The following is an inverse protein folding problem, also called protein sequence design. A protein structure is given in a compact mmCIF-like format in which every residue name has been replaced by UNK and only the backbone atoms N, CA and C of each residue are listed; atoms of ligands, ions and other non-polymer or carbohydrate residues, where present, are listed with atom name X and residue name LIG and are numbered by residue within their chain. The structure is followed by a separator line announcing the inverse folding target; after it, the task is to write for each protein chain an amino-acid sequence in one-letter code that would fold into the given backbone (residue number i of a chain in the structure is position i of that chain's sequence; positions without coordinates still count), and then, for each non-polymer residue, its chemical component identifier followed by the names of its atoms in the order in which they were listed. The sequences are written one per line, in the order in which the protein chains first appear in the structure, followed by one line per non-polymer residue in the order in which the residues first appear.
data_IF_788095845541
#
_entry.id   IF_788095845541
#
_cell.length_a   1.000
_cell.length_b   1.000
_cell.length_c   1.000
_cell.angle_alpha   90.00
_cell.angle_beta   90.00
_cell.angle_gamma   90.00
#
_symmetry.space_group_name_H-M   'P 1'
#
loop_
_entity.id
_entity.type
_entity.pdbx_description
1 polymer ?
#
# COMPACT_ATOMS: atom_id res chain seq x y z
N UNK A 1 -57.64 36.67 9.13
CA UNK A 1 -55.94 36.87 9.11
C UNK A 1 -55.17 36.52 8.92
N UNK A 2 -54.62 35.56 7.72
CA UNK A 2 -53.78 34.78 7.00
C UNK A 2 -52.69 34.99 7.80
N UNK A 3 -51.84 34.05 8.02
CA UNK A 3 -50.75 33.22 8.15
C UNK A 3 -49.83 31.96 7.20
N UNK A 4 -49.72 32.24 5.87
CA UNK A 4 -49.20 31.26 5.45
C UNK A 4 -48.08 30.88 5.79
N UNK A 5 -47.88 28.87 6.04
CA UNK A 5 -46.63 28.70 5.77
C UNK A 5 -46.33 27.92 4.70
N UNK A 6 -45.29 28.58 4.51
CA UNK A 6 -44.62 28.39 3.13
C UNK A 6 -43.59 26.86 3.54
N UNK A 7 -44.25 26.16 3.22
CA UNK A 7 -43.39 24.85 2.74
C UNK A 7 -42.34 25.05 1.11
N UNK A 8 -41.31 25.35 1.50
CA UNK A 8 -40.47 25.43 0.23
C UNK A 8 -39.77 24.25 0.01
N UNK A 9 -40.70 23.16 -0.79
CA UNK A 9 -39.93 22.11 -1.38
C UNK A 9 -38.33 22.49 -2.07
N UNK A 10 -37.16 22.63 -1.31
CA UNK A 10 -35.94 22.67 -2.07
C UNK A 10 -35.41 20.93 -2.44
N UNK A 11 -36.00 21.05 -4.01
CA UNK A 11 -35.55 19.79 -4.83
C UNK A 11 -34.24 19.25 -4.23
N UNK A 12 -33.82 18.46 -3.99
CA UNK A 12 -32.72 17.74 -3.71
C UNK A 12 -32.16 17.37 -5.27
N UNK A 13 -31.51 18.22 -5.87
CA UNK A 13 -30.88 17.56 -7.23
C UNK A 13 -29.51 17.06 -6.49
N UNK A 14 -29.90 15.57 -6.31
CA UNK A 14 -28.61 14.41 -6.40
C UNK A 14 -28.28 14.43 -8.03
N UNK A 15 -27.03 15.35 -8.08
CA UNK A 15 -25.81 14.94 -8.94
C UNK A 15 -25.04 13.72 -8.49
N UNK A 16 -26.00 12.63 -8.99
CA UNK A 16 -24.83 11.28 -9.29
C UNK A 16 -23.85 11.70 -9.96
N UNK A 17 -23.03 11.69 -9.63
CA UNK A 17 -21.85 11.45 -10.11
C UNK A 17 -21.08 10.09 -10.89
N UNK A 18 -21.73 9.53 -11.68
CA UNK A 18 -21.57 8.08 -12.34
C UNK A 18 -20.03 8.64 -12.96
N UNK A 19 -18.65 7.92 -12.15
CA UNK A 19 -17.87 7.58 -13.41
C UNK A 19 -18.70 6.67 -13.98
N UNK A 20 -18.98 7.40 -15.26
CA UNK A 20 -19.34 6.78 -16.94
C UNK A 20 -17.70 5.95 -17.21
N UNK A 21 -17.73 4.87 -17.06
CA UNK A 21 -16.94 4.02 -17.63
C UNK A 21 -17.72 3.24 -18.76
N UNK A 22 -18.32 4.43 -19.94
CA UNK A 22 -18.81 4.15 -21.01
C UNK A 22 -17.47 4.79 -22.27
N UNK A 23 -17.11 3.75 -23.23
CA UNK A 23 -15.97 3.64 -23.59
C UNK A 23 -16.44 4.90 -24.84
N UNK A 24 -15.85 6.05 -24.70
CA UNK A 24 -16.13 7.30 -25.40
C UNK A 24 -14.90 6.91 -26.35
N UNK A 25 -15.46 7.24 -27.53
CA UNK A 25 -13.97 6.62 -28.35
C UNK A 25 -13.23 8.04 -28.32
N UNK A 26 -11.73 7.85 -28.39
CA UNK A 26 -10.70 9.24 -28.04
C UNK A 26 -10.67 9.72 -29.25
N UNK A 27 -11.30 10.96 -29.27
CA UNK A 27 -11.03 11.42 -30.75
C UNK A 27 -10.01 12.03 -30.67
N UNK A 28 -9.39 11.37 -31.86
CA UNK A 28 -7.61 11.64 -32.27
C UNK A 28 -7.64 12.97 -32.18
N UNK A 29 -8.03 14.04 -31.76
CA UNK A 29 -7.29 15.68 -32.26
C UNK A 29 -5.94 15.59 -32.81
N UNK A 30 -6.02 15.89 -33.68
CA UNK A 30 -4.88 16.62 -34.64
C UNK A 30 -3.29 16.52 -33.44
N UNK A 31 -2.22 16.05 -33.70
CA UNK A 31 -1.32 16.18 -32.94
C UNK A 31 -0.84 17.87 -33.47
N UNK A 32 -0.21 18.94 -32.14
CA UNK A 32 -0.78 19.95 -32.55
C UNK A 32 0.95 20.56 -33.34
N UNK A 33 0.44 21.11 -34.46
CA UNK A 33 2.40 22.12 -35.04
C UNK A 33 3.40 21.83 -34.42
N UNK A 34 4.14 21.40 -34.56
CA UNK A 34 5.06 21.29 -33.98
C UNK A 34 5.78 23.08 -34.09
N UNK A 35 6.05 23.46 -34.75
CA UNK A 35 5.84 25.31 -34.72
C UNK A 35 5.39 26.10 -33.45
N UNK A 36 3.96 25.48 -33.37
CA UNK A 36 2.79 26.44 -32.83
C UNK A 36 3.47 25.56 -31.12
N UNK A 37 3.79 24.84 -31.14
CA UNK A 37 4.97 23.87 -29.68
C UNK A 37 5.81 24.54 -28.92
N UNK A 38 7.02 24.75 -30.26
CA UNK A 38 7.95 25.15 -29.92
C UNK A 38 7.82 27.04 -29.30
N UNK A 39 6.83 27.77 -30.12
CA UNK A 39 6.71 29.03 -30.05
C UNK A 39 5.24 29.37 -28.85
N UNK A 40 5.21 28.23 -28.10
CA UNK A 40 4.65 27.88 -26.58
C UNK A 40 5.71 27.38 -25.67
N UNK A 41 6.78 27.15 -25.98
CA UNK A 41 7.69 26.51 -25.09
C UNK A 41 8.16 25.04 -24.79
N UNK A 42 6.69 24.57 -25.91
CA UNK A 42 6.27 23.17 -25.21
C UNK A 42 7.64 22.41 -26.16
N UNK A 43 7.92 21.21 -25.46
CA UNK A 43 8.82 20.22 -26.77
C UNK A 43 7.77 18.92 -26.79
N UNK A 44 8.16 18.12 -27.41
CA UNK A 44 7.57 16.85 -27.91
C UNK A 44 8.34 15.85 -27.65
N UNK A 45 8.31 14.91 -26.93
CA UNK A 45 9.89 13.96 -26.53
C UNK A 45 8.88 12.64 -26.66
N UNK A 46 9.47 11.47 -27.76
CA UNK A 46 8.97 10.34 -27.95
C UNK A 46 9.45 9.36 -28.03
N UNK A 47 8.62 7.87 -27.66
CA UNK A 47 9.86 6.88 -27.18
C UNK A 47 8.27 5.76 -27.88
N UNK A 48 9.29 4.47 -27.29
CA UNK A 48 8.29 2.87 -27.84
C UNK A 48 6.35 3.50 -27.81
N UNK A 49 6.40 3.75 -26.07
CA UNK A 49 5.20 3.53 -25.58
C UNK A 49 4.65 5.05 -25.17
N UNK A 50 5.54 6.08 -25.16
CA UNK A 50 4.87 7.26 -24.83
C UNK A 50 5.53 8.48 -25.99
N UNK A 51 4.21 9.01 -25.86
CA UNK A 51 4.42 10.90 -26.63
C UNK A 51 4.18 11.87 -25.62
N UNK A 52 5.25 12.30 -25.12
CA UNK A 52 5.47 13.31 -23.91
C UNK A 52 5.48 14.47 -24.92
N UNK A 53 4.22 15.50 -24.23
CA UNK A 53 4.45 17.04 -24.55
C UNK A 53 4.85 17.58 -23.29
N UNK A 54 5.86 18.41 -22.71
CA UNK A 54 6.28 19.34 -21.94
C UNK A 54 7.05 20.56 -21.92
N UNK A 55 6.75 21.58 -21.31
CA UNK A 55 7.51 22.69 -20.79
C UNK A 55 8.33 22.49 -19.94
N UNK A 56 8.80 21.47 -19.06
CA UNK A 56 9.63 21.26 -18.29
C UNK A 56 11.21 20.34 -18.96
N UNK A 57 12.73 21.48 -18.29
CA UNK A 57 13.47 21.99 -19.35
C UNK A 57 14.41 21.04 -18.60
N UNK A 58 14.20 20.53 -17.22
CA UNK A 58 15.50 19.40 -16.65
C UNK A 58 15.55 18.32 -17.30
N UNK A 59 16.68 18.02 -17.34
CA UNK A 59 17.15 16.55 -17.75
C UNK A 59 16.70 15.22 -16.90
N UNK A 60 15.72 15.37 -16.17
CA UNK A 60 15.69 14.63 -14.98
C UNK A 60 13.81 14.27 -16.22
N UNK A 61 13.44 15.25 -16.58
CA UNK A 61 12.15 15.00 -17.38
C UNK A 61 12.70 14.52 -18.83
N UNK A 62 13.70 14.20 -19.49
CA UNK A 62 14.10 13.72 -20.62
C UNK A 62 14.58 12.40 -20.67
N UNK A 63 14.13 11.86 -19.33
CA UNK A 63 14.04 10.47 -18.93
C UNK A 63 13.12 9.77 -18.91
N UNK A 64 11.68 10.58 -18.91
CA UNK A 64 10.39 10.02 -18.66
C UNK A 64 9.97 9.30 -19.94
N UNK A 65 10.22 9.25 -20.84
CA UNK A 65 9.44 8.24 -22.08
C UNK A 65 10.24 6.92 -22.09
N UNK A 66 11.50 7.10 -21.63
CA UNK A 66 12.31 6.03 -20.81
C UNK A 66 11.57 4.95 -19.94
N UNK A 67 11.78 6.21 -18.89
CA UNK A 67 10.92 4.75 -17.76
C UNK A 67 9.47 4.89 -17.89
N UNK A 68 9.04 5.19 -18.63
CA UNK A 68 7.81 4.30 -19.23
C UNK A 68 7.82 3.20 -20.03
N UNK A 69 8.66 3.39 -21.42
CA UNK A 69 9.20 2.37 -22.12
C UNK A 69 9.08 1.00 -21.19
N UNK A 70 10.21 1.32 -19.99
CA UNK A 70 10.64 0.49 -19.19
C UNK A 70 9.37 -0.50 -18.23
N UNK A 71 8.34 0.10 -17.63
CA UNK A 71 7.13 0.24 -17.02
C UNK A 71 6.53 -0.74 -18.09
N UNK A 72 6.38 -0.42 -19.07
CA UNK A 72 5.43 -1.52 -19.90
C UNK A 72 5.59 -3.17 -19.58
N UNK A 73 6.44 -3.97 -19.83
CA UNK A 73 7.04 -5.13 -19.87
C UNK A 73 6.73 -5.71 -18.26
N UNK A 74 7.07 -4.49 -17.00
CA UNK A 74 6.50 -4.95 -15.77
C UNK A 74 5.10 -4.81 -15.69
N UNK A 75 4.62 -3.83 -15.89
CA UNK A 75 3.11 -4.16 -15.97
C UNK A 75 2.28 -5.10 -16.45
N UNK A 76 2.55 -5.24 -17.65
CA UNK A 76 2.52 -6.15 -18.39
C UNK A 76 2.81 -7.92 -18.01
N UNK A 77 3.75 -7.86 -17.11
CA UNK A 77 4.05 -9.40 -16.40
C UNK A 77 3.43 -9.39 -15.16
N UNK A 78 2.89 -8.07 -14.42
CA UNK A 78 2.33 -7.95 -13.19
C UNK A 78 0.66 -8.64 -13.79
N UNK A 79 -0.28 -7.84 -14.25
CA UNK A 79 -1.16 -7.63 -15.07
C UNK A 79 -1.10 -9.38 -16.15
N UNK A 80 -0.59 -10.18 -16.94
CA UNK A 80 -0.52 -11.02 -17.11
C UNK A 80 -1.07 -10.34 -18.72
N UNK A 81 -0.80 -9.39 -19.07
CA UNK A 81 -0.98 -9.15 -20.69
C UNK A 81 0.27 -9.58 -21.39
N UNK A 82 0.13 -9.95 -22.34
CA UNK A 82 0.78 -10.89 -23.17
C UNK A 82 1.59 -10.08 -23.89
N UNK A 83 2.54 -9.50 -24.36
CA UNK A 83 3.81 -9.04 -24.60
C UNK A 83 3.05 -8.06 -26.47
N UNK A 84 1.80 -8.89 -26.87
CA UNK A 84 1.55 -8.69 -28.49
C UNK A 84 0.68 -7.79 -28.40
N UNK A 85 -0.03 -7.69 -26.99
CA UNK A 85 -0.90 -6.87 -26.69
C UNK A 85 -0.38 -5.64 -26.52
N UNK A 86 0.77 -5.45 -25.73
CA UNK A 86 1.63 -4.24 -25.17
C UNK A 86 2.32 -3.32 -26.51
N UNK A 87 2.78 -4.10 -27.54
CA UNK A 87 3.40 -3.71 -28.66
C UNK A 87 2.79 -2.39 -29.29
N UNK A 88 1.74 -2.59 -29.75
CA UNK A 88 1.89 -1.06 -30.17
C UNK A 88 0.70 -0.24 -29.23
N UNK A 89 0.58 -0.37 -27.96
CA UNK A 89 -0.49 0.27 -27.00
C UNK A 89 1.14 1.61 -27.06
N UNK A 90 0.10 2.83 -26.96
CA UNK A 90 1.06 3.84 -26.73
C UNK A 90 -0.10 5.22 -25.62
N UNK A 91 0.64 5.74 -24.75
CA UNK A 91 -0.01 7.09 -24.60
C UNK A 91 0.39 8.35 -24.63
N UNK A 92 -0.23 9.74 -24.24
CA UNK A 92 0.10 10.58 -24.86
C UNK A 92 -0.11 11.46 -23.64
N UNK A 93 1.14 11.63 -22.90
CA UNK A 93 1.38 12.44 -21.96
C UNK A 93 1.69 14.28 -21.91
N UNK A 94 1.22 15.05 -20.65
CA UNK A 94 1.47 16.23 -20.86
C UNK A 94 2.07 16.73 -19.38
N UNK A 95 3.27 17.26 -19.33
CA UNK A 95 3.67 16.85 -17.88
C UNK A 95 3.95 18.75 -18.21
N UNK A 96 3.10 19.75 -17.05
CA UNK A 96 2.95 20.43 -17.27
C UNK A 96 3.63 21.67 -16.11
N UNK A 97 4.53 22.30 -15.93
CA UNK A 97 5.10 23.84 -15.17
C UNK A 97 3.60 24.78 -15.67
N UNK A 98 3.39 25.18 -16.26
CA UNK A 98 2.58 26.17 -16.76
C UNK A 98 1.26 25.60 -17.80
N UNK A 99 0.29 25.33 -17.15
CA UNK A 99 -1.23 24.40 -17.97
C UNK A 99 -2.01 25.23 -19.07
N UNK A 100 -1.57 26.72 -18.72
CA UNK A 100 -2.29 27.59 -19.99
C UNK A 100 -1.88 27.19 -21.50
N UNK A 101 -0.37 27.09 -21.51
CA UNK A 101 -0.24 26.96 -23.11
C UNK A 101 -0.58 25.55 -23.98
N UNK A 102 -0.37 24.80 -22.47
CA UNK A 102 -1.01 23.18 -23.57
C UNK A 102 -2.75 23.65 -23.35
N UNK A 103 -3.44 24.09 -22.50
CA UNK A 103 -5.07 24.34 -22.88
C UNK A 103 -5.07 25.34 -24.29
N UNK A 104 -4.61 25.92 -24.34
CA UNK A 104 -4.40 27.27 -25.66
C UNK A 104 -4.26 26.19 -26.69
N UNK A 105 -3.41 25.38 -26.95
CA UNK A 105 -2.92 24.38 -28.49
C UNK A 105 -3.87 22.78 -27.95
N UNK A 106 -5.40 22.62 -27.38
CA UNK A 106 -5.90 21.73 -27.03
C UNK A 106 -5.21 20.87 -26.48
N UNK A 107 -3.87 20.44 -26.24
CA UNK A 107 -3.43 19.46 -25.14
C UNK A 107 -3.84 19.16 -23.68
N UNK A 108 -4.62 20.21 -23.06
CA UNK A 108 -5.29 20.11 -22.08
C UNK A 108 -6.97 20.72 -21.98
N UNK A 109 -8.09 19.51 -22.34
CA UNK A 109 -9.14 19.80 -22.19
C UNK A 109 -9.41 20.51 -21.41
N UNK A 110 -10.45 21.54 -21.75
CA UNK A 110 -11.46 22.39 -20.47
C UNK A 110 -12.19 21.41 -19.66
N UNK A 111 -12.88 20.32 -20.25
CA UNK A 111 -13.71 19.79 -19.53
C UNK A 111 -13.19 18.20 -19.16
N UNK A 112 -12.46 18.58 -18.39
CA UNK A 112 -11.43 17.68 -17.75
C UNK A 112 -11.98 18.03 -15.73
N UNK A 113 -12.44 17.33 -15.16
CA UNK A 113 -12.75 17.55 -13.96
C UNK A 113 -11.58 18.10 -13.07
N UNK A 114 -11.36 19.11 -12.33
CA UNK A 114 -10.00 19.89 -11.71
C UNK A 114 -9.18 18.54 -10.83
N UNK A 115 -8.08 18.60 -10.95
CA UNK A 115 -7.36 17.66 -10.74
C UNK A 115 -6.10 18.32 -9.94
N UNK A 116 -5.56 17.65 -8.82
CA UNK A 116 -4.51 18.42 -7.63
C UNK A 116 -2.50 18.26 -8.66
N UNK A 117 -2.61 16.81 -8.99
CA UNK A 117 -1.50 16.51 -9.14
C UNK A 117 -1.31 15.80 -10.63
N UNK A 118 -2.26 14.63 -10.72
CA UNK A 118 -2.59 14.24 -12.46
C UNK A 118 -3.92 13.52 -12.65
N UNK A 119 -3.87 13.19 -13.67
CA UNK A 119 -5.52 12.57 -14.21
C UNK A 119 -4.95 11.82 -15.64
N UNK A 120 -5.82 10.94 -16.11
CA UNK A 120 -5.94 10.20 -16.70
C UNK A 120 -6.89 9.29 -16.96
N UNK A 121 -7.46 10.06 -19.20
CA UNK A 121 -8.63 9.54 -19.55
C UNK A 121 -8.13 9.26 -20.67
N UNK A 122 -8.73 7.64 -20.94
CA UNK A 122 -8.50 7.13 -22.39
C UNK A 122 -6.74 7.14 -22.61
N UNK A 123 -6.56 7.08 -24.02
CA UNK A 123 -4.96 6.98 -24.23
C UNK A 123 -4.28 8.49 -23.72
N UNK A 124 -4.86 9.25 -23.07
CA UNK A 124 -3.63 10.41 -22.40
C UNK A 124 -3.88 10.75 -20.87
N UNK A 125 -2.64 11.41 -20.24
CA UNK A 125 -2.89 11.42 -19.25
C UNK A 125 -2.11 12.96 -19.06
N UNK A 126 -2.69 13.83 -17.75
CA UNK A 126 -2.15 15.14 -17.80
C UNK A 126 -1.41 15.07 -16.23
N UNK A 127 -0.59 15.80 -16.04
CA UNK A 127 0.37 16.15 -14.40
C UNK A 127 0.85 17.39 -14.90
N UNK A 128 0.62 18.42 -13.60
CA UNK A 128 1.19 19.17 -12.80
C UNK A 128 3.02 18.61 -12.24
N UNK A 129 3.77 20.09 -12.98
CA UNK A 129 5.37 19.77 -12.14
C UNK A 129 4.93 19.74 -10.98
N UNK A 130 5.89 18.59 -10.67
CA UNK A 130 6.37 18.26 -9.11
C UNK A 130 7.61 18.62 -8.79
N UNK A 131 7.57 18.18 -7.09
CA UNK A 131 8.60 19.14 -6.86
C UNK A 131 10.15 18.80 -6.58
N UNK A 132 9.76 17.01 -6.95
CA UNK A 132 11.14 16.04 -7.08
C UNK A 132 11.03 16.00 -8.26
N UNK A 133 12.24 14.88 -9.00
CA UNK A 133 12.54 14.28 -9.72
C UNK A 133 11.71 12.71 -9.78
N UNK A 134 11.41 12.64 -8.49
CA UNK A 134 11.23 10.56 -7.77
C UNK A 134 9.60 11.20 -8.14
N UNK A 135 9.06 12.16 -7.48
CA UNK A 135 7.65 12.25 -7.49
C UNK A 135 6.94 12.61 -8.60
N UNK A 136 7.54 13.53 -9.82
CA UNK A 136 7.23 13.19 -11.30
C UNK A 136 7.15 12.31 -11.66
N UNK A 137 8.39 11.42 -11.56
CA UNK A 137 8.43 9.81 -11.60
C UNK A 137 7.35 8.95 -11.21
N UNK A 138 7.10 8.89 -10.42
CA UNK A 138 5.94 8.01 -9.46
C UNK A 138 4.51 8.50 -10.08
N UNK A 139 4.03 9.80 -10.43
CA UNK A 139 2.48 10.32 -10.98
C UNK A 139 2.46 9.91 -12.20
N UNK A 140 3.82 10.00 -12.72
CA UNK A 140 3.25 9.50 -14.51
C UNK A 140 3.59 7.86 -14.82
N UNK A 141 3.96 6.85 -13.47
CA UNK A 141 4.07 6.08 -13.53
C UNK A 141 2.61 5.62 -12.81
N UNK A 142 2.03 6.15 -12.15
CA UNK A 142 1.02 5.79 -11.25
C UNK A 142 -0.51 6.52 -12.07
N UNK A 143 -0.47 7.60 -13.25
CA UNK A 143 -1.73 7.81 -14.33
C UNK A 143 -0.99 6.76 -15.39
N UNK A 144 0.03 6.55 -15.30
CA UNK A 144 0.35 5.18 -16.66
C UNK A 144 -0.28 3.83 -16.12
N UNK A 145 -0.23 3.32 -15.32
CA UNK A 145 -0.59 2.29 -13.91
C UNK A 145 -2.63 2.14 -14.79
N UNK A 146 -3.04 3.47 -14.33
CA UNK A 146 -4.67 3.88 -15.12
C UNK A 146 -4.43 3.44 -16.15
N UNK A 147 -3.55 4.09 -17.17
CA UNK A 147 -4.08 4.15 -18.46
C UNK A 147 -4.13 2.51 -18.96
N UNK A 148 -3.04 1.96 -18.61
CA UNK A 148 -2.45 0.66 -18.61
C UNK A 148 -3.61 -0.71 -18.49
N UNK A 149 -4.44 -0.22 -17.55
CA UNK A 149 -5.63 -1.10 -16.89
C UNK A 149 -6.67 -0.88 -17.49
N UNK A 150 -6.92 0.31 -17.80
CA UNK A 150 -8.35 1.05 -18.45
C UNK A 150 -8.12 0.92 -19.72
N UNK A 151 -6.80 0.48 -20.39
CA UNK A 151 -6.51 0.47 -21.69
C UNK A 151 -6.57 -1.00 -22.64
N UNK A 152 -6.17 -1.59 -21.81
CA UNK A 152 -5.63 -3.42 -21.60
C UNK A 152 -6.98 -4.17 -21.33
N UNK A 153 -6.95 -3.98 -20.06
CA UNK A 153 -8.14 -4.59 -19.30
C UNK A 153 -9.61 -4.60 -19.41
N UNK A 154 -9.46 -2.76 -20.02
CA UNK A 154 -10.86 -3.04 -19.55
C UNK A 154 -11.88 -1.82 -18.16
N UNK A 155 -10.40 -1.68 -17.49
CA UNK A 155 -10.88 -1.17 -16.46
C UNK A 155 -10.33 -0.72 -15.48
N UNK A 156 -10.27 -0.36 -14.29
CA UNK A 156 -9.36 -0.23 -13.18
C UNK A 156 -9.87 -0.32 -12.08
N UNK A 157 -10.82 -0.94 -12.15
CA UNK A 157 -11.56 -1.85 -10.43
C UNK A 157 -12.29 -0.56 -9.75
N UNK A 158 -12.64 -0.89 -8.40
CA UNK A 158 -12.78 -0.27 -7.84
C UNK A 158 -11.94 1.05 -7.18
N UNK A 159 -12.79 2.02 -6.30
CA UNK A 159 -11.60 3.01 -6.56
C UNK A 159 -10.27 2.63 -5.56
N UNK A 160 -10.96 2.11 -4.14
CA UNK A 160 -9.42 1.46 -3.69
C UNK A 160 -8.21 1.06 -4.11
N UNK A 161 -8.69 -0.03 -5.44
CA UNK A 161 -8.02 -0.95 -6.23
C UNK A 161 -7.41 -0.29 -6.69
N UNK A 162 -8.20 0.68 -7.68
CA UNK A 162 -7.36 1.50 -9.11
C UNK A 162 -6.51 2.72 -8.33
N UNK A 163 -6.66 3.10 -7.01
CA UNK A 163 -5.71 3.97 -6.62
C UNK A 163 -4.75 3.38 -5.59
N UNK A 164 -5.03 2.03 -5.18
CA UNK A 164 -3.92 0.92 -4.19
C UNK A 164 -2.57 0.72 -5.06
N UNK A 165 -3.33 -0.09 -6.35
CA UNK A 165 -2.54 -0.67 -7.51
C UNK A 165 -1.44 0.56 -8.12
N UNK A 166 -2.17 1.54 -8.32
CA UNK A 166 -1.48 2.58 -9.17
C UNK A 166 -0.20 3.32 -8.55
N UNK A 167 -0.67 3.40 -7.23
CA UNK A 167 0.08 3.59 -5.91
C UNK A 167 1.48 2.59 -5.55
N UNK A 168 0.90 1.62 -5.45
CA UNK A 168 1.89 0.63 -5.57
C UNK A 168 3.04 0.29 -6.59
N UNK A 169 1.79 0.13 -7.70
CA UNK A 169 2.91 0.09 -9.04
C UNK A 169 4.08 1.38 -9.42
N UNK A 170 3.44 2.66 -9.04
CA UNK A 170 3.93 3.40 -8.86
C UNK A 170 5.45 3.92 -7.82
N UNK A 171 5.63 2.96 -7.24
CA UNK A 171 6.93 3.18 -6.23
C UNK A 171 7.46 2.28 -7.00
N UNK A 172 8.72 2.94 -7.44
CA UNK A 172 10.05 2.71 -7.91
C UNK A 172 11.23 2.55 -7.73
N UNK A 173 12.02 1.99 -8.26
CA UNK A 173 13.97 2.77 -7.98
C UNK A 173 14.52 2.45 -9.35
N UNK A 174 15.00 3.51 -9.55
CA UNK A 174 15.20 4.46 -10.71
C UNK A 174 16.77 4.46 -10.31
N UNK A 175 17.62 3.20 -10.95
CA UNK A 175 19.37 3.85 -10.73
C UNK A 175 19.77 2.95 -12.03
N UNK A 176 21.01 3.74 -12.71
CA UNK A 176 22.19 3.33 -13.52
C UNK A 176 20.62 3.11 -14.98
N UNK A 177 19.65 3.90 -15.00
CA UNK A 177 19.11 3.77 -16.34
C UNK A 177 17.93 2.31 -16.03
N UNK A 178 18.07 1.51 -14.95
CA UNK A 178 17.19 0.92 -14.66
C UNK A 178 16.04 0.97 -13.85
N UNK A 179 15.06 0.32 -13.91
CA UNK A 179 13.61 0.27 -13.90
C UNK A 179 12.77 -0.30 -13.26
N UNK A 180 13.07 -0.69 -11.16
CA UNK A 180 12.01 -1.67 -11.08
C UNK A 180 10.87 -1.00 -10.12
N UNK A 181 9.54 -1.52 -10.80
CA UNK A 181 8.38 -1.03 -9.67
C UNK A 181 8.15 -2.13 -8.90
N UNK A 182 7.05 -1.56 -7.99
CA UNK A 182 6.58 -2.21 -6.33
C UNK A 182 8.04 -1.94 -5.87
N UNK A 183 8.32 -0.89 -5.76
CA UNK A 183 10.04 -1.31 -4.67
C UNK A 183 9.41 -0.86 -3.76
N UNK A 184 9.30 -1.78 -3.12
CA UNK A 184 9.79 -1.94 -1.20
C UNK A 184 11.10 -0.82 -0.80
N UNK A 185 10.75 0.53 -0.93
CA UNK A 185 11.77 1.67 -0.24
C UNK A 185 12.10 1.24 1.04
N UNK A 186 13.47 1.24 1.65
CA UNK A 186 13.93 1.19 2.51
C UNK A 186 14.17 2.46 3.53
N UNK A 187 14.32 3.54 3.07
CA UNK A 187 14.38 5.02 3.56
C UNK A 187 13.35 6.24 2.93
N UNK A 188 12.96 6.59 3.44
CA UNK A 188 11.65 7.96 2.76
C UNK A 188 12.95 9.00 1.93
N UNK A 189 14.20 8.91 2.07
CA UNK A 189 15.12 9.50 1.14
C UNK A 189 14.83 8.67 -0.04
N UNK A 190 15.14 7.72 -0.59
CA UNK A 190 14.67 7.01 -1.82
C UNK A 190 13.23 7.16 -2.55
N UNK A 191 12.25 7.99 -1.94
CA UNK A 191 11.37 8.04 -1.96
C UNK A 191 10.73 9.68 -2.02
N UNK A 192 11.00 10.70 -2.23
CA UNK A 192 11.25 11.87 -1.88
C UNK A 192 9.78 12.11 -2.47
N UNK A 193 8.93 13.39 -1.08
CA UNK A 193 7.84 13.64 -1.49
C UNK A 193 6.60 12.47 -1.46
N UNK A 194 6.58 11.58 -2.04
CA UNK A 194 5.71 10.07 -1.57
C UNK A 194 5.06 10.65 -0.44
N UNK A 195 5.51 10.15 0.74
CA UNK A 195 5.17 10.22 1.86
C UNK A 195 3.88 9.35 2.82
N UNK A 196 3.88 8.71 1.82
CA UNK A 196 2.38 7.58 2.66
C UNK A 196 2.57 6.84 3.93
N UNK A 197 4.08 6.14 4.20
CA UNK A 197 4.18 5.97 5.52
C UNK A 197 4.20 7.10 6.64
N UNK A 198 4.37 8.31 6.66
CA UNK A 198 4.01 9.31 7.85
C UNK A 198 2.91 9.68 7.75
N UNK A 199 1.70 9.34 6.94
CA UNK A 199 0.15 9.78 6.51
C UNK A 199 -0.27 8.34 7.19
N UNK A 200 -0.06 7.14 7.23
CA UNK A 200 -0.63 6.26 7.91
C UNK A 200 0.04 6.07 9.23
N UNK A 201 1.11 5.87 9.54
CA UNK A 201 1.81 6.84 10.80
C UNK A 201 1.01 7.40 11.51
N UNK A 202 0.94 8.72 11.77
CA UNK A 202 -0.10 10.08 11.95
C UNK A 202 -1.35 9.81 11.87
N UNK A 203 -2.40 9.10 11.26
CA UNK A 203 -3.67 8.29 10.96
C UNK A 203 -4.01 7.46 12.60
N UNK A 204 -3.02 6.80 12.53
CA UNK A 204 -2.86 5.71 13.58
C UNK A 204 -2.55 6.35 15.06
N UNK A 205 -1.42 6.95 15.00
CA UNK A 205 -1.68 7.73 16.41
C UNK A 205 -2.87 8.35 17.24
N UNK A 206 -3.26 9.37 15.85
CA UNK A 206 -3.99 9.48 16.14
C UNK A 206 -5.38 9.23 16.88
N UNK A 207 -5.57 7.67 16.47
CA UNK A 207 -6.46 7.09 16.72
C UNK A 207 -7.75 6.59 15.49
N UNK A 208 -7.36 7.33 14.45
CA UNK A 208 -7.75 7.03 13.15
C UNK A 208 -7.77 6.21 12.51
N UNK A 209 -7.14 4.91 12.83
CA UNK A 209 -6.84 3.50 12.19
C UNK A 209 -8.42 3.01 11.59
N UNK A 210 -8.08 2.73 10.21
CA UNK A 210 -8.99 2.17 9.54
C UNK A 210 -9.03 0.46 9.44
N UNK A 211 -10.29 0.10 9.43
CA UNK A 211 -10.55 -1.47 8.81
C UNK A 211 -9.38 -1.82 7.70
N UNK A 212 -9.28 -2.83 6.95
CA UNK A 212 -9.31 -3.39 5.66
C UNK A 212 -10.65 -3.49 4.94
N UNK A 213 -11.66 -4.15 5.63
CA UNK A 213 -13.09 -3.76 4.98
C UNK A 213 -13.15 -2.38 4.81
N UNK A 214 -13.17 -1.32 5.62
CA UNK A 214 -13.49 0.29 5.61
C UNK A 214 -12.87 0.84 4.31
N UNK A 215 -11.45 0.50 3.87
CA UNK A 215 -10.88 1.13 2.92
C UNK A 215 -10.91 0.88 1.76
N UNK A 216 -11.75 -1.02 1.41
CA UNK A 216 -12.26 -1.72 0.57
C UNK A 216 -13.71 -0.60 0.47
N UNK A 217 -14.26 0.30 0.88
CA UNK A 217 -15.52 1.25 0.80
C UNK A 217 -15.50 2.42 0.37
N UNK A 218 -14.08 2.53 -0.01
CA UNK A 218 -13.23 3.91 -0.34
C UNK A 218 -14.45 4.03 -1.63
N UNK A 219 -14.89 5.37 -2.39
CA UNK A 219 -15.52 5.92 -3.23
C UNK A 219 -15.09 6.88 -3.84
N UNK A 220 -14.89 6.85 -5.07
CA UNK A 220 -14.49 8.23 -5.82
C UNK A 220 -13.89 9.84 -5.07
N UNK A 221 -14.92 9.81 -4.33
CA UNK A 221 -15.12 11.01 -3.62
C UNK A 221 -13.84 11.58 -2.56
N UNK A 222 -13.52 10.15 -2.06
CA UNK A 222 -12.77 9.78 -1.52
C UNK A 222 -11.03 10.52 -1.27
N UNK A 223 -11.01 10.22 -2.59
CA UNK A 223 -9.67 10.39 -3.63
C UNK A 223 -9.25 11.96 -3.78
N UNK A 224 -10.27 12.85 -3.03
CA UNK A 224 -10.11 14.56 -2.98
C UNK A 224 -9.43 14.51 -2.06
N UNK A 225 -8.34 13.52 -1.12
CA UNK A 225 -7.62 14.00 -0.40
C UNK A 225 -6.51 13.21 -0.30
N UNK A 226 -5.35 13.62 0.07
CA UNK A 226 -4.15 12.71 0.27
C UNK A 226 -4.21 11.51 0.98
N UNK A 227 -5.00 11.39 1.55
CA UNK A 227 -4.74 10.31 2.99
C UNK A 227 -5.36 8.92 2.50
N UNK A 228 -6.33 9.10 1.58
CA UNK A 228 -6.99 7.68 1.42
C UNK A 228 -5.91 6.62 0.25
N UNK A 229 -5.17 7.27 -0.33
CA UNK A 229 -3.52 7.02 -1.57
C UNK A 229 -2.95 6.16 -0.37
N UNK A 230 -2.94 6.62 1.00
CA UNK A 230 -1.91 5.95 1.53
C UNK A 230 -2.42 4.53 1.77
N UNK A 231 -3.80 4.62 2.40
CA UNK A 231 -4.71 3.67 2.70
C UNK A 231 -4.58 2.61 1.66
N UNK A 232 -5.12 2.43 0.74
CA UNK A 232 -5.22 2.09 -0.70
C UNK A 232 -3.70 1.61 -0.92
N UNK A 233 -2.73 2.18 -1.40
CA UNK A 233 -1.39 1.66 -1.04
C UNK A 233 -1.08 0.27 0.13
N UNK A 234 -1.17 0.58 1.42
CA UNK A 234 -0.63 -0.26 2.26
C UNK A 234 -2.14 -1.43 1.95
N UNK A 235 -3.11 -1.40 1.53
CA UNK A 235 -3.86 -2.53 1.57
C UNK A 235 -3.66 -3.33 0.31
N UNK A 236 -3.27 -2.44 -0.70
CA UNK A 236 -2.67 -3.68 -1.85
C UNK A 236 -1.44 -4.07 -1.67
N UNK A 237 -0.40 -3.46 -1.10
CA UNK A 237 0.99 -3.87 -0.47
C UNK A 237 0.82 -5.31 0.63
N UNK A 238 -0.39 -5.20 1.47
CA UNK A 238 -0.85 -5.64 2.33
C UNK A 238 -1.03 -7.65 1.56
N UNK A 239 -2.10 -7.21 0.52
CA UNK A 239 -3.35 -7.96 -0.32
C UNK A 239 -2.19 -8.76 -1.35
N UNK A 240 -0.96 -8.29 -1.90
CA UNK A 240 -0.08 -8.46 -2.90
C UNK A 240 1.06 -9.51 -2.50
N UNK A 241 1.33 -8.99 -0.81
CA UNK A 241 2.68 -9.81 -0.59
C UNK A 241 2.37 -11.10 1.00
N UNK A 242 1.19 -10.77 1.09
CA UNK A 242 0.22 -11.73 2.18
C UNK A 242 0.11 -13.19 1.90
N UNK A 243 0.69 -14.44 2.12
CA UNK A 243 0.60 -15.53 1.93
C UNK A 243 -1.00 -16.24 1.83
N UNK A 244 -1.69 -15.45 2.39
CA UNK A 244 -3.17 -15.79 2.12
C UNK A 244 -3.65 -14.99 1.55
N UNK A 245 -3.37 -14.24 1.04
CA UNK A 245 -3.96 -13.50 0.04
C UNK A 245 -3.29 -13.23 -1.12
N UNK A 246 -2.22 -13.28 -1.84
CA UNK A 246 -1.60 -13.28 -2.75
C UNK A 246 -2.63 -13.45 -3.56
N UNK A 247 -2.37 -14.87 -4.06
CA UNK A 247 -2.66 -15.78 -5.02
C UNK A 247 -4.23 -15.14 -5.08
N UNK A 248 -5.02 -14.67 -4.43
CA UNK A 248 -6.72 -14.69 -4.54
C UNK A 248 -6.22 -13.00 -5.38
N UNK A 249 -6.04 -12.04 -4.31
CA UNK A 249 -5.58 -10.70 -4.94
C UNK A 249 -4.96 -10.49 -6.63
N UNK A 250 -3.74 -11.55 -6.78
CA UNK A 250 -3.06 -11.43 -8.29
C UNK A 250 -4.08 -12.06 -9.53
N UNK A 251 -5.09 -12.90 -8.93
CA UNK A 251 -6.44 -13.32 -9.76
C UNK A 251 -7.22 -12.26 -10.71
N UNK A 252 -7.24 -11.20 -9.44
CA UNK A 252 -8.43 -10.56 -9.69
C UNK A 252 -8.00 -9.45 -10.66
N UNK A 253 -6.91 -8.93 -11.45
CA UNK A 253 -6.37 -8.37 -12.67
C UNK A 253 -7.25 -8.79 -13.89
N UNK A 254 -7.94 -9.85 -13.83
CA UNK A 254 -9.01 -10.81 -14.83
C UNK A 254 -10.20 -10.15 -14.52
N UNK A 255 -10.95 -9.40 -13.46
CA UNK A 255 -12.11 -8.85 -12.97
C UNK A 255 -12.41 -7.27 -13.29
N UNK A 256 -11.03 -6.52 -13.85
CA UNK A 256 -11.03 -5.49 -13.93
C UNK A 256 -12.23 -4.15 -14.74
N UNK A 257 -12.86 -5.10 -15.66
CA UNK A 257 -13.83 -4.45 -16.22
C UNK A 257 -15.48 -4.51 -15.40
N UNK A 258 -15.24 -5.09 -14.43
CA UNK A 258 -16.75 -5.43 -13.36
C UNK A 258 -17.20 -4.19 -12.68
N UNK A 259 -17.96 -3.97 -12.28
CA UNK A 259 -18.46 -3.33 -11.42
C UNK A 259 -17.67 -3.28 -10.10
N UNK A 260 -17.66 -2.02 -9.67
CA UNK A 260 -16.55 -1.86 -8.68
C UNK A 260 -17.39 -2.44 -7.12
N UNK A 261 -18.96 -2.64 -7.33
CA UNK A 261 -18.99 -3.33 -5.67
C UNK A 261 -19.31 -4.69 -6.46
N UNK A 262 -19.10 -5.64 -7.35
CA UNK A 262 -18.78 -7.13 -8.12
C UNK A 262 -17.42 -7.42 -7.75
N UNK A 263 -16.63 -6.80 -7.76
CA UNK A 263 -15.36 -6.83 -7.62
C UNK A 263 -14.94 -7.11 -6.29
N UNK A 264 -15.28 -5.88 -5.72
CA UNK A 264 -14.87 -6.02 -4.02
C UNK A 264 -15.66 -7.00 -2.88
N UNK A 265 -16.83 -7.34 -3.66
CA UNK A 265 -17.40 -8.73 -2.91
C UNK A 265 -16.96 -10.04 -3.01
N UNK A 266 -16.63 -9.98 -4.58
CA UNK A 266 -15.81 -11.39 -5.15
C UNK A 266 -14.86 -11.23 -4.37
N UNK A 267 -13.73 -10.29 -4.11
CA UNK A 267 -12.82 -10.53 -3.48
C UNK A 267 -13.10 -10.78 -2.37
N UNK A 268 -13.78 -10.16 -1.39
CA UNK A 268 -14.06 -10.45 0.21
C UNK A 268 -14.55 -11.91 -0.10
N UNK A 269 -15.19 -13.17 -0.75
CA UNK A 269 -16.13 -13.74 -0.42
C UNK A 269 -14.77 -15.03 -1.02
N UNK A 270 -13.73 -14.92 -1.66
CA UNK A 270 -12.58 -15.73 -2.16
C UNK A 270 -12.07 -15.89 -0.97
N UNK A 271 -12.04 -14.62 0.40
CA UNK A 271 -10.65 -14.55 1.21
C UNK A 271 -11.85 -14.66 2.65
N UNK A 272 -12.90 -14.98 2.80
CA UNK A 272 -13.95 -15.14 3.51
C UNK A 272 -13.26 -15.37 4.85
N UNK A 273 -12.62 -17.24 4.34
CA UNK A 273 -12.34 -18.13 5.73
C UNK A 273 -10.70 -17.50 5.99
N UNK A 274 -10.09 -16.54 5.29
CA UNK A 274 -8.95 -16.17 5.74
C UNK A 274 -9.32 -14.58 5.88
N UNK A 275 -9.78 -13.79 6.20
CA UNK A 275 -10.38 -12.89 6.81
C UNK A 275 -9.98 -12.07 7.76
N UNK A 276 -10.12 -12.92 8.91
CA UNK A 276 -10.27 -12.71 10.54
C UNK A 276 -8.27 -12.88 10.58
N UNK A 277 -7.95 -13.52 9.63
CA UNK A 277 -6.08 -13.74 9.81
C UNK A 277 -5.81 -12.22 9.36
N UNK A 278 -6.11 -12.13 7.81
CA UNK A 278 -6.00 -10.35 7.20
C UNK A 278 -5.87 -9.68 7.99
N UNK A 279 -7.20 -9.14 8.57
CA UNK A 279 -7.69 -8.19 9.84
C UNK A 279 -6.88 -7.96 10.64
N UNK A 280 -6.09 -8.97 11.09
CA UNK A 280 -5.38 -9.35 12.62
C UNK A 280 -3.95 -8.72 11.62
N UNK A 281 -3.61 -8.90 10.85
CA UNK A 281 -2.09 -8.97 9.79
C UNK A 281 -2.01 -7.61 9.54
N UNK A 282 -3.66 -6.76 8.89
CA UNK A 282 -3.54 -5.16 8.49
C UNK A 282 -3.20 -4.63 10.26
N UNK A 283 -4.06 -5.00 11.11
CA UNK A 283 -3.90 -3.87 12.17
C UNK A 283 -2.59 -4.13 13.03
N UNK A 284 -1.69 -5.28 12.67
CA UNK A 284 -0.31 -5.11 13.33
C UNK A 284 0.71 -4.66 12.07
N UNK A 285 0.07 -4.38 10.87
CA UNK A 285 0.94 -3.60 9.67
C UNK A 285 0.71 -2.25 10.21
N UNK A 286 -0.77 -1.75 10.81
CA UNK A 286 -0.71 -0.32 10.26
C UNK A 286 -0.05 0.23 11.84
N UNK A 287 -0.05 -0.86 12.98
CA UNK A 287 0.36 -0.38 14.23
C UNK A 287 2.20 -0.24 13.90
N UNK A 288 2.87 -1.09 12.93
CA UNK A 288 3.82 -1.49 12.86
C UNK A 288 4.90 -0.65 11.48
N UNK A 289 3.62 -0.80 10.50
CA UNK A 289 4.25 0.24 9.03
C UNK A 289 5.26 1.19 9.28
N UNK A 290 6.10 0.54 8.34
CA UNK A 290 7.78 1.41 8.11
C UNK A 290 8.13 1.25 6.59
N UNK A 291 9.47 2.22 6.22
CA UNK A 291 10.11 1.99 5.06
C UNK A 291 10.68 0.65 4.53
N UNK A 292 10.81 -0.09 4.44
CA UNK A 292 11.59 -1.91 3.90
C UNK A 292 10.28 -2.74 5.00
N UNK A 293 9.10 -2.42 5.39
CA UNK A 293 8.31 -3.35 6.00
C UNK A 293 8.15 -4.48 4.97
N UNK A 294 8.53 -5.64 5.65
CA UNK A 294 8.39 -6.92 4.90
C UNK A 294 7.03 -7.77 5.53
N UNK A 295 6.09 -7.78 4.17
CA UNK A 295 4.72 -8.42 4.17
C UNK A 295 4.73 -9.40 4.79
N UNK A 296 5.69 -10.53 4.08
CA UNK A 296 5.66 -12.09 4.01
C UNK A 296 6.24 -12.19 5.29
N UNK A 297 7.54 -11.76 5.64
CA UNK A 297 8.18 -11.87 7.40
C UNK A 297 7.28 -11.88 8.47
N UNK A 298 7.21 -11.05 8.07
CA UNK A 298 5.89 -10.11 9.49
C UNK A 298 4.68 -10.67 9.52
N UNK A 299 4.20 -11.51 7.62
CA UNK A 299 3.36 -11.84 8.66
C UNK A 299 2.96 -13.32 9.80
N UNK A 300 1.93 -13.14 10.48
CA UNK A 300 1.41 -13.71 11.73
C UNK A 300 1.69 -15.04 11.60
N UNK A 301 2.42 -16.05 12.14
CA UNK A 301 2.87 -16.95 11.92
C UNK A 301 1.53 -18.06 12.82
N UNK A 302 0.38 -18.28 12.66
CA UNK A 302 -0.78 -18.58 13.33
C UNK A 302 -0.51 -20.15 13.93
N UNK A 303 -1.29 -20.48 14.91
CA UNK A 303 -0.93 -22.05 15.05
C UNK A 303 -2.37 -22.09 16.10
N UNK A 304 -3.20 -23.75 16.01
CA UNK A 304 -4.07 -24.34 16.22
C UNK A 304 -4.08 -23.83 17.91
N UNK A 305 -5.61 -23.67 18.66
CA UNK A 305 -5.12 -23.61 20.21
C UNK A 305 -4.79 -25.25 20.63
N UNK A 306 -4.08 -24.67 21.53
CA UNK A 306 -3.33 -25.74 22.20
C UNK A 306 -3.93 -25.66 23.95
N UNK A 307 -4.91 -26.67 24.53
CA UNK A 307 -5.21 -26.88 26.04
C UNK A 307 -3.66 -26.37 26.92
N UNK A 308 -4.08 -25.86 28.16
CA UNK A 308 -2.92 -25.58 28.80
C UNK A 308 -2.96 -27.09 29.66
N UNK A 309 -1.54 -27.57 29.29
CA UNK A 309 -1.65 -28.96 30.59
C UNK A 309 -0.95 -28.37 31.39
N UNK A 310 -0.74 -29.54 32.17
CA UNK A 310 -0.49 -29.34 33.99
C UNK A 310 1.29 -28.76 34.24
N UNK A 311 1.49 -28.75 33.23
CA UNK A 311 3.42 -28.63 33.37
C UNK A 311 3.81 -27.16 32.59
N UNK A 312 2.37 -26.45 31.73
CA UNK A 312 2.90 -25.19 30.77
C UNK A 312 3.06 -25.56 29.79
N UNK A 313 3.22 -24.98 28.79
CA UNK A 313 3.26 -24.87 27.24
C UNK A 313 4.95 -24.36 26.79
N UNK A 314 5.35 -25.05 26.12
CA UNK A 314 6.69 -24.63 25.08
C UNK A 314 6.60 -24.57 24.03
N UNK A 315 7.24 -23.22 23.34
CA UNK A 315 7.30 -22.87 22.24
C UNK A 315 8.25 -22.06 21.14
N UNK A 316 8.37 -22.19 20.22
CA UNK A 316 9.51 -21.34 19.60
C UNK A 316 9.25 -20.28 18.82
N UNK A 317 10.15 -19.10 18.70
CA UNK A 317 10.04 -17.69 18.30
C UNK A 317 10.71 -17.85 17.31
N UNK A 318 10.51 -17.69 15.74
CA UNK A 318 11.39 -17.50 15.18
C UNK A 318 11.85 -15.77 14.94
N UNK A 319 13.23 -15.42 14.62
CA UNK A 319 13.71 -14.32 14.60
C UNK A 319 13.49 -13.86 13.51
N UNK A 320 13.30 -14.53 12.26
CA UNK A 320 13.16 -14.07 10.87
C UNK A 320 11.96 -13.71 10.91
N UNK A 321 10.97 -13.96 11.65
CA UNK A 321 9.47 -13.88 11.69
C UNK A 321 8.88 -12.78 12.26
N UNK A 322 7.35 -12.34 11.98
CA UNK A 322 6.92 -11.92 13.31
C UNK A 322 5.85 -12.42 14.41
N UNK A 323 4.96 -11.98 14.58
CA UNK A 323 3.89 -12.50 15.57
C UNK A 323 4.11 -14.00 15.62
N UNK A 324 3.83 -14.53 16.42
CA UNK A 324 3.41 -16.43 16.70
C UNK A 324 2.45 -16.03 17.55
N UNK A 325 1.51 -17.01 17.38
CA UNK A 325 0.30 -17.34 18.25
C UNK A 325 1.12 -18.39 18.62
N UNK A 326 1.27 -18.08 19.92
CA UNK A 326 1.00 -19.28 21.12
C UNK A 326 -0.44 -20.71 21.37
N UNK A 327 -0.95 -20.52 20.54
CA UNK A 327 -2.56 -21.26 20.32
C UNK A 327 -2.93 -20.94 22.19
N UNK A 328 -2.55 -20.05 22.95
CA UNK A 328 -2.89 -20.14 24.61
C UNK A 328 -3.74 -19.13 25.01
N UNK A 329 -4.82 -19.77 25.25
CA UNK A 329 -5.74 -18.78 26.35
C UNK A 329 -5.19 -18.44 27.96
N UNK A 330 -5.41 -17.01 27.67
CA UNK A 330 -4.89 -16.10 28.90
C UNK A 330 -6.25 -15.76 29.62
N UNK A 331 -6.82 -15.88 30.84
CA UNK A 331 -7.47 -15.28 31.60
C UNK A 331 -7.10 -13.94 32.62
N UNK A 332 -8.37 -12.95 32.09
CA UNK A 332 -7.97 -11.84 32.78
C UNK A 332 -7.91 -11.80 34.39
N UNK A 333 -6.92 -11.31 35.31
CA UNK A 333 -6.64 -11.10 36.17
C UNK A 333 -5.93 -12.66 36.72
N UNK A 334 -5.37 -13.57 36.11
CA UNK A 334 -4.56 -14.39 36.19
C UNK A 334 -3.32 -14.33 36.22
N UNK A 335 -2.34 -15.05 37.06
CA UNK A 335 -0.96 -14.79 37.20
C UNK A 335 -0.42 -15.45 36.27
N UNK A 336 0.22 -15.46 35.05
CA UNK A 336 0.89 -16.82 34.35
C UNK A 336 2.85 -15.95 34.09
N UNK A 337 3.32 -17.20 34.40
CA UNK A 337 5.17 -16.81 34.71
C UNK A 337 5.20 -17.60 32.89
N UNK A 338 6.01 -17.01 32.70
CA UNK A 338 7.01 -16.82 31.11
C UNK A 338 8.32 -17.31 31.53
N UNK A 339 9.18 -17.94 30.83
CA UNK A 339 10.11 -17.48 30.96
C UNK A 339 11.10 -18.26 29.49
N UNK A 340 12.33 -17.84 28.79
CA UNK A 340 12.79 -18.15 27.84
C UNK A 340 14.19 -18.13 27.63
N UNK A 341 14.49 -18.85 26.68
CA UNK A 341 15.76 -19.38 26.72
C UNK A 341 15.93 -19.11 25.09
N UNK A 342 17.63 -19.60 24.85
CA UNK A 342 17.84 -19.25 23.45
C UNK A 342 18.93 -18.22 22.99
N UNK A 343 19.38 -17.89 21.82
CA UNK A 343 20.18 -16.89 21.12
C UNK A 343 19.30 -17.02 19.54
N UNK A 344 19.75 -15.78 19.13
CA UNK A 344 19.54 -15.70 17.79
C UNK A 344 20.49 -14.08 17.35
N UNK A 345 20.73 -14.22 16.04
CA UNK A 345 21.53 -12.77 15.32
C UNK A 345 20.49 -11.87 14.55
N UNK A 346 20.56 -11.20 14.65
CA UNK A 346 19.70 -9.80 14.82
C UNK A 346 20.02 -9.20 13.11
N UNK A 347 21.37 -8.79 12.54
CA UNK A 347 22.10 -8.29 12.09
C UNK A 347 23.17 -9.06 11.41
N UNK A 348 23.22 -9.49 9.86
CA UNK A 348 24.20 -10.59 9.28
C UNK A 348 25.94 -9.88 9.63
N UNK A 349 26.59 -8.72 9.01
CA UNK A 349 27.30 -7.99 9.66
C UNK A 349 27.11 -6.50 10.32
N UNK A 350 27.98 -6.21 10.92
CA UNK A 350 28.37 -7.29 11.91
C UNK A 350 27.43 -8.22 12.64
N UNK A 351 27.64 -8.92 13.45
CA UNK A 351 26.87 -10.42 13.44
C UNK A 351 26.34 -9.36 14.99
N UNK A 352 25.43 -9.53 14.80
CA UNK A 352 24.24 -8.93 16.49
C UNK A 352 23.80 -10.37 17.15
N UNK A 353 24.49 -11.27 18.05
CA UNK A 353 23.68 -11.71 18.79
C UNK A 353 22.80 -11.69 20.19
N UNK A 354 21.63 -11.69 20.48
CA UNK A 354 21.00 -11.60 21.41
C UNK A 354 20.66 -13.03 21.98
N UNK A 355 20.36 -12.78 23.26
CA UNK A 355 19.29 -13.28 24.40
C UNK A 355 18.37 -12.93 24.37
N UNK A 356 17.38 -13.49 25.03
CA UNK A 356 15.96 -13.02 25.03
C UNK A 356 15.23 -11.41 26.12
N UNK A 357 16.65 -10.54 26.64
CA UNK A 357 16.77 -9.73 27.46
C UNK A 357 17.08 -8.53 26.16
N UNK A 358 17.70 -9.25 24.95
CA UNK A 358 17.76 -8.16 23.74
C UNK A 358 19.23 -7.57 24.37
N UNK A 359 19.77 -6.89 23.36
CA UNK A 359 21.27 -5.93 23.27
C UNK A 359 20.78 -4.64 23.56
N UNK A 360 21.27 -4.23 24.43
CA UNK A 360 20.93 -2.42 25.09
C UNK A 360 22.20 -1.58 24.06
N UNK A 361 22.64 -2.11 23.24
CA UNK A 361 23.41 -1.43 22.12
C UNK A 361 22.55 -0.34 21.91
N UNK A 362 21.34 -1.06 20.70
CA UNK A 362 20.52 -0.67 20.01
C UNK A 362 19.04 -0.82 20.92
N UNK A 363 17.96 -0.31 19.83
CA UNK A 363 16.50 0.25 20.71
C UNK A 363 16.03 0.13 19.93
N UNK A 364 14.78 -0.96 19.48
CA UNK A 364 13.53 -0.55 18.52
C UNK A 364 12.29 -0.03 19.39
N UNK A 365 11.82 0.81 19.00
CA UNK A 365 10.52 1.38 20.01
C UNK A 365 10.81 1.19 21.32
N UNK A 366 11.60 1.96 21.94
CA UNK A 366 12.01 2.55 22.77
C UNK A 366 12.25 1.00 24.55
N UNK A 367 12.76 -0.24 23.20
CA UNK A 367 13.05 -1.25 24.38
C UNK A 367 14.43 -2.11 23.39
N UNK A 368 15.18 -2.81 24.37
CA UNK A 368 16.22 -3.26 23.45
C UNK A 368 15.78 -4.52 22.30
N UNK A 369 17.02 -4.31 21.46
CA UNK A 369 16.47 -4.76 20.05
C UNK A 369 16.88 -6.60 20.86
N UNK A 370 15.81 -7.13 19.71
CA UNK A 370 16.22 -8.45 20.34
C UNK A 370 15.56 -8.97 21.58
N UNK A 371 14.83 -8.06 22.07
CA UNK A 371 14.12 -8.14 23.31
C UNK A 371 12.76 -9.02 23.04
N UNK A 372 12.42 -10.28 23.67
CA UNK A 372 11.38 -11.25 23.97
C UNK A 372 9.80 -10.64 24.32
N UNK A 373 9.07 -9.85 23.47
CA UNK A 373 8.12 -9.48 23.77
C UNK A 373 6.67 -10.40 23.70
N UNK A 374 5.60 -10.40 24.23
CA UNK A 374 4.34 -11.14 24.09
C UNK A 374 3.51 -9.99 24.10
N UNK A 375 2.06 -10.47 23.47
CA UNK A 375 0.83 -9.58 23.59
C UNK A 375 -0.54 -10.43 23.59
N UNK A 376 -1.49 -10.06 23.95
CA UNK A 376 -2.68 -10.84 23.81
C UNK A 376 -3.45 -9.82 22.90
N UNK A 377 -4.02 -10.85 22.42
CA UNK A 377 -5.36 -10.44 20.85
C UNK A 377 -6.49 -10.66 22.03
N UNK A 378 -7.45 -9.64 22.30
CA UNK A 378 -8.54 -9.84 23.14
C UNK A 378 -9.67 -10.66 22.39
N UNK A 379 -10.37 -11.81 23.44
CA UNK A 379 -11.53 -12.09 22.33
C UNK A 379 -12.46 -11.15 22.08
N UNK A 380 -12.62 -10.19 22.38
CA UNK A 380 -13.46 -9.16 22.36
C UNK A 380 -13.17 -8.42 21.38
N UNK A 381 -11.75 -8.73 20.87
CA UNK A 381 -11.27 -7.89 19.46
C UNK A 381 -10.41 -8.75 18.85
N UNK A 382 -10.49 -9.78 18.29
CA UNK A 382 -10.08 -10.59 17.29
C UNK A 382 -8.71 -10.42 16.32
N UNK A 383 -8.98 -8.89 16.10
CA UNK A 383 -8.24 -8.28 14.91
C UNK A 383 -7.33 -7.31 15.13
N UNK A 384 -7.24 -6.93 16.92
CA UNK A 384 -6.19 -6.16 17.65
C UNK A 384 -4.97 -6.73 18.03
N UNK A 385 -3.98 -6.76 17.71
CA UNK A 385 -2.68 -7.12 18.82
C UNK A 385 -2.67 -6.20 19.60
N UNK A 386 -2.48 -6.16 21.37
CA UNK A 386 -2.44 -5.59 22.59
C UNK A 386 -1.13 -5.07 22.46
N UNK A 387 -1.29 -4.19 23.10
CA UNK A 387 0.44 -3.45 24.08
C UNK A 387 1.50 -4.18 24.01
N UNK A 388 2.57 -4.68 23.56
CA UNK A 388 3.78 -5.15 23.75
C UNK A 388 4.27 -5.05 24.96
N UNK A 389 4.39 -6.53 25.92
CA UNK A 389 4.41 -6.67 27.19
C UNK A 389 6.35 -6.71 27.44
N UNK A 390 6.97 -6.54 27.93
CA UNK A 390 8.42 -6.84 28.38
C UNK A 390 8.60 -8.05 29.23
N UNK A 391 9.04 -8.86 28.53
CA UNK A 391 9.32 -10.50 28.81
C UNK A 391 10.88 -10.48 29.24
N UNK A 392 11.72 -10.46 28.09
CA UNK A 392 12.60 -10.73 28.52
C UNK A 392 13.42 -12.56 28.93
N UNK A 393 14.55 -12.78 29.46
CA UNK A 393 14.55 -14.03 30.13
C UNK A 393 13.75 -14.70 31.05
N UNK A 394 12.65 -13.55 32.12
CA UNK A 394 11.53 -13.83 32.12
C UNK A 394 10.85 -13.37 33.07
N UNK A 395 9.13 -13.80 33.22
CA UNK A 395 8.24 -12.22 33.57
C UNK A 395 7.66 -13.15 34.01
N UNK A 396 6.29 -12.51 34.92
CA UNK A 396 5.50 -12.69 35.40
C UNK A 396 4.12 -11.75 35.02
N UNK A 397 3.39 -12.58 33.59
CA UNK A 397 2.03 -12.18 33.03
C UNK A 397 0.98 -11.89 33.60
N UNK A 398 0.28 -10.80 33.91
CA UNK A 398 -0.82 -10.42 34.69
C UNK A 398 -1.63 -9.71 33.35
N UNK A 399 -2.42 -10.55 32.45
CA UNK A 399 -3.38 -10.08 31.11
C UNK A 399 -4.63 -9.26 31.86
N UNK A 400 -4.57 -8.14 31.74
CA UNK A 400 -6.11 -6.93 32.10
C UNK A 400 -7.24 -7.44 31.24
N UNK A 401 -7.34 -8.53 30.02
CA UNK A 401 -8.03 -8.67 29.26
C UNK A 401 -7.75 -10.49 29.09
N UNK A 402 -9.02 -10.87 28.85
CA UNK A 402 -8.63 -12.01 28.51
C UNK A 402 -8.82 -12.65 26.79
N UNK A 403 -7.66 -13.61 26.25
CA UNK A 403 -7.61 -13.73 24.91
C UNK A 403 -6.34 -14.13 24.78
N UNK A 404 -5.93 -14.55 23.87
CA UNK A 404 -4.47 -15.48 22.60
C UNK A 404 -3.43 -14.95 23.01
N UNK A 405 -2.76 -15.41 23.52
CA UNK A 405 -1.41 -14.95 23.36
C UNK A 405 -0.25 -15.19 22.22
N UNK A 406 0.54 -13.98 22.31
CA UNK A 406 1.59 -13.94 20.57
C UNK A 406 2.65 -13.31 20.88
N UNK A 407 3.66 -13.98 20.70
CA UNK A 407 4.93 -13.49 20.78
C UNK A 407 5.93 -12.81 19.78
N UNK A 408 6.66 -12.03 19.96
CA UNK A 408 7.56 -11.03 18.83
C UNK A 408 9.01 -11.21 19.32
N UNK A 409 9.60 -11.12 18.25
CA UNK A 409 11.34 -10.66 19.22
C UNK A 409 11.46 -9.17 18.86
N UNK A 410 11.31 -8.00 20.19
CA UNK A 410 11.18 -6.35 19.06
C UNK A 410 12.93 -6.35 18.07
N UNK A 411 12.12 -6.12 16.80
CA UNK A 411 12.79 -5.62 15.48
C UNK A 411 11.98 -5.27 14.85
N UNK A 412 12.51 -4.71 13.82
CA UNK A 412 11.90 -3.60 12.61
C UNK A 412 11.10 -4.83 11.63
N UNK A 413 9.92 -4.77 10.86
CA UNK A 413 9.82 -5.69 9.87
C UNK A 413 10.25 -5.48 9.06
N UNK A 414 11.24 -4.28 9.03
CA UNK A 414 11.93 -3.83 8.02
C UNK A 414 13.32 -5.01 7.81
N UNK A 415 13.91 -5.13 9.35
CA UNK A 415 15.36 -6.12 9.25
C UNK A 415 14.82 -7.19 9.38
N UNK A 416 14.06 -8.34 9.11
CA UNK A 416 13.86 -9.61 9.57
C UNK A 416 14.59 -10.49 8.27
N UNK A 417 14.89 -10.08 7.53
CA UNK A 417 15.14 -10.76 6.39
C UNK A 417 16.69 -11.19 6.87
N UNK A 418 17.95 -10.82 7.70
CA UNK A 418 18.82 -11.40 7.81
C UNK A 418 19.44 -11.83 9.41
N UNK A 419 17.88 -11.99 9.76
CA UNK A 419 17.77 -12.71 11.39
C UNK A 419 17.58 -14.15 11.20
N UNK A 420 18.45 -15.02 12.13
CA UNK A 420 18.54 -15.82 12.37
C UNK A 420 18.54 -16.71 14.23
N UNK A 421 18.06 -17.67 14.00
CA UNK A 421 18.09 -18.56 15.44
C UNK A 421 16.72 -18.32 15.93
N UNK A 422 16.02 -18.82 17.18
CA UNK A 422 14.83 -19.18 18.05
C UNK A 422 15.36 -18.96 19.31
N UNK A 423 14.04 -18.37 19.53
CA UNK A 423 14.28 -18.58 21.82
C UNK A 423 12.95 -19.22 21.43
N UNK A 424 13.55 -20.36 22.40
CA UNK A 424 12.13 -21.52 23.49
C UNK A 424 11.48 -20.26 24.36
N UNK A 425 10.60 -20.52 24.32
CA UNK A 425 9.61 -19.77 25.32
C UNK A 425 8.76 -20.75 26.34
N UNK A 426 8.93 -21.00 27.35
CA UNK A 426 7.55 -21.62 28.52
C UNK A 426 7.06 -20.89 28.95
N UNK A 427 5.32 -20.84 29.32
CA UNK A 427 4.41 -20.66 30.11
C UNK A 427 3.91 -21.32 30.52
N UNK A 428 3.53 -20.81 32.15
CA UNK A 428 2.90 -21.59 33.39
C UNK A 428 1.66 -21.19 33.83
#
# INVERSE_FOLDING_TARGET
MAASSKHARRGLWTATLFVLTAGIPAARGDDPDDGALAASGIRKLESAHLVLYTDVREPAADALPRVFDLAVPQWADYFGVPETKTASWRMIACVMRDAEPFRRLGLLPDDLPPFLTGYQRGERLWMHEQPSDYYRRHLLLHEGTHGFTVNLLGGGGPPWYMEGIAEYLGLHRWQDGRLELAYNARESAEVAYWGRVKILKREYEAGRGMTLRDVMTYDAKAHRRLEPYAWCWAAAMLLDHHPASRAAFREFRNALSESPDAFSARLYGRLESRWPELELNWQALIAAVEYGYDVERAAIVLREGVARGPGGSTMEVDASRGWHDSGIELDAGSVYRATATGRVVLRGEPRWEAEPNGITLHYYRGKPLGMLLAAVVPNSDPARIGVPIEIGLHADLRPNVSGRLYWKINESAADLADNEGRYSVRIQ
#
